data_IF_867207849670
#
_entry.id   IF_867207849670
#
_cell.length_a   1.000
_cell.length_b   1.000
_cell.length_c   1.000
_cell.angle_alpha   90.00
_cell.angle_beta   90.00
_cell.angle_gamma   90.00
#
_symmetry.space_group_name_H-M   'P 1'
#
loop_
_entity.id
_entity.type
_entity.pdbx_description
1 polymer ?
#
# COMPACT_ATOMS: atom_id res chain seq x y z
N UNK A 1 -6.00 2.90 30.30
CA UNK A 1 -5.48 4.11 30.79
C UNK A 1 -4.12 3.93 30.25
N UNK A 2 -3.57 2.51 29.57
CA UNK A 2 -2.14 2.70 29.22
C UNK A 2 -1.66 3.15 27.72
N UNK A 3 -2.91 2.79 27.07
CA UNK A 3 -2.65 3.20 25.85
C UNK A 3 -2.88 4.46 25.11
N UNK A 4 -3.12 5.45 26.10
CA UNK A 4 -3.41 7.39 25.85
C UNK A 4 -1.83 7.71 26.07
N UNK A 5 -1.22 7.07 26.71
CA UNK A 5 0.59 7.64 26.84
C UNK A 5 1.25 7.48 24.76
N UNK A 6 1.15 6.82 24.30
CA UNK A 6 1.64 6.75 23.57
C UNK A 6 1.57 7.51 21.58
N UNK A 7 0.11 8.26 22.25
CA UNK A 7 -0.21 9.29 21.46
C UNK A 7 0.59 10.82 21.49
N UNK A 8 1.34 11.15 22.24
CA UNK A 8 1.81 12.36 22.25
C UNK A 8 2.87 12.03 22.59
N UNK A 9 3.85 11.42 22.28
CA UNK A 9 5.63 11.09 21.76
C UNK A 9 6.07 10.92 20.79
N UNK A 10 4.89 11.23 19.23
CA UNK A 10 4.98 10.88 18.40
C UNK A 10 4.06 11.71 18.03
N UNK A 11 4.83 13.20 17.67
CA UNK A 11 3.59 14.17 16.74
C UNK A 11 3.47 13.58 15.68
N UNK A 12 2.00 13.19 15.64
CA UNK A 12 1.19 12.77 14.88
C UNK A 12 0.75 13.93 14.13
N UNK A 13 1.91 14.23 13.00
CA UNK A 13 1.35 15.04 11.83
C UNK A 13 0.59 14.63 11.22
N UNK A 14 -0.72 14.94 11.27
CA UNK A 14 -1.57 14.42 10.66
C UNK A 14 -1.46 14.33 8.98
N UNK A 15 -1.09 13.51 8.61
CA UNK A 15 -0.65 13.39 6.81
C UNK A 15 -2.23 13.54 6.34
N UNK A 16 -2.41 14.54 5.68
CA UNK A 16 -2.95 15.00 4.90
C UNK A 16 -3.56 13.42 4.19
N UNK A 17 -4.56 12.33 3.94
CA UNK A 17 -4.71 11.23 3.22
C UNK A 17 -4.58 11.94 2.12
N UNK A 18 -3.66 11.99 1.01
CA UNK A 18 -3.85 11.81 0.04
C UNK A 18 -4.90 11.60 -0.89
N UNK A 19 -5.93 11.67 -1.33
CA UNK A 19 -7.45 10.62 -1.62
C UNK A 19 -6.46 10.17 -2.97
N UNK A 20 -5.69 9.10 -2.49
CA UNK A 20 -5.63 8.29 -3.63
C UNK A 20 -6.33 7.49 -4.31
N UNK A 21 -6.57 8.14 -5.57
CA UNK A 21 -7.98 7.08 -6.49
C UNK A 21 -7.04 6.21 -7.29
N UNK A 22 -6.70 5.19 -6.88
CA UNK A 22 -6.31 3.79 -7.61
C UNK A 22 -6.89 3.35 -8.23
N UNK A 23 -6.54 2.85 -9.70
CA UNK A 23 -7.41 2.01 -10.93
C UNK A 23 -8.42 1.05 -10.02
N UNK A 24 -9.29 1.12 -10.64
CA UNK A 24 -10.58 0.29 -9.90
C UNK A 24 -10.67 -1.37 -9.82
N UNK A 25 -9.98 -1.82 -10.63
CA UNK A 25 -9.06 -2.89 -10.85
C UNK A 25 -7.67 -3.26 -10.56
N UNK A 26 -7.44 -2.55 -9.64
CA UNK A 26 -5.81 -2.60 -9.44
C UNK A 26 -6.02 -3.69 -7.82
N UNK A 27 -4.87 -4.43 -8.17
CA UNK A 27 -4.40 -5.24 -6.65
C UNK A 27 -4.89 -4.64 -5.23
N UNK A 28 -4.02 -3.08 -5.52
CA UNK A 28 -4.37 -2.00 -4.34
C UNK A 28 -5.87 -1.72 -3.86
N UNK A 29 -6.73 -1.64 -5.02
CA UNK A 29 -8.32 -1.22 -4.95
C UNK A 29 -8.71 -2.22 -4.43
N UNK A 30 -8.89 -3.45 -4.84
CA UNK A 30 -8.79 -4.67 -4.38
C UNK A 30 -8.80 -4.57 -2.83
N UNK A 31 -7.64 -4.79 -2.49
CA UNK A 31 -7.43 -5.17 -1.16
C UNK A 31 -8.20 -3.95 -0.01
N UNK A 32 -7.82 -2.76 -0.48
CA UNK A 32 -8.86 -1.75 0.25
C UNK A 32 -10.09 -1.50 0.08
N UNK A 33 -10.73 -1.86 -0.94
CA UNK A 33 -12.49 -2.35 -1.13
C UNK A 33 -12.43 -3.74 -0.29
N UNK A 34 -11.57 -4.93 -0.06
CA UNK A 34 -11.59 -5.84 0.82
C UNK A 34 -11.81 -5.52 2.45
N UNK A 35 -11.32 -4.00 2.74
CA UNK A 35 -11.23 -4.02 3.99
C UNK A 35 -12.56 -2.65 4.17
N UNK A 36 -13.10 -1.87 3.43
CA UNK A 36 -13.48 -1.42 3.42
C UNK A 36 -15.05 -1.05 3.38
N UNK A 37 -15.47 -2.38 2.69
CA UNK A 37 -16.71 -3.19 2.20
C UNK A 37 -17.08 -3.96 2.95
N UNK A 38 -16.48 -4.39 4.01
CA UNK A 38 -16.45 -5.43 4.67
C UNK A 38 -17.39 -5.06 6.14
N UNK A 39 -18.55 -5.36 5.80
CA UNK A 39 -20.19 -5.31 6.94
C UNK A 39 -19.66 -5.41 8.62
N UNK A 40 -18.69 -6.69 8.30
CA UNK A 40 -17.92 -7.15 9.68
C UNK A 40 -17.39 -6.37 10.83
N UNK A 41 -16.26 -5.68 9.92
CA UNK A 41 -14.94 -5.41 10.24
C UNK A 41 -15.90 -3.70 10.63
N UNK A 42 -16.94 -3.42 10.22
CA UNK A 42 -17.32 -2.22 10.58
C UNK A 42 -18.04 -2.41 12.01
N UNK A 43 -18.32 -2.97 12.06
CA UNK A 43 -19.03 -3.41 13.56
C UNK A 43 -20.90 -2.73 13.80
N UNK A 44 -21.19 -3.71 14.75
CA UNK A 44 -22.71 -3.18 14.93
C UNK A 44 -22.81 -1.71 14.66
N UNK A 45 -23.48 -0.80 13.75
CA UNK A 45 -23.77 0.18 13.66
C UNK A 45 -25.15 0.92 14.49
N UNK A 46 -25.43 -0.33 15.59
CA UNK A 46 -26.00 0.31 16.85
C UNK A 46 -25.87 0.80 17.98
N UNK A 47 -24.52 1.31 18.26
CA UNK A 47 -23.67 1.70 19.62
C UNK A 47 -23.50 3.19 19.16
N UNK A 48 -24.17 3.75 18.15
CA UNK A 48 -23.55 5.47 17.62
C UNK A 48 -25.19 6.00 18.73
N UNK A 49 -25.35 6.73 18.79
CA UNK A 49 -26.42 7.51 19.41
C UNK A 49 -27.19 8.54 18.43
N UNK A 50 -28.70 8.01 17.95
CA UNK A 50 -29.39 9.03 17.22
C UNK A 50 -28.96 10.11 16.14
N UNK A 51 -28.65 10.76 16.96
CA UNK A 51 -27.95 12.33 16.23
C UNK A 51 -26.99 12.58 15.74
N UNK A 52 -26.11 11.49 15.15
CA UNK A 52 -24.96 11.98 14.31
C UNK A 52 -25.49 11.10 13.22
N UNK A 53 -25.75 12.10 12.37
CA UNK A 53 -25.56 11.41 10.50
C UNK A 53 -24.49 10.72 9.78
N UNK A 54 -24.85 9.59 9.11
CA UNK A 54 -23.79 8.70 8.89
C UNK A 54 -22.76 9.11 7.55
N UNK A 55 -22.38 9.95 8.49
CA UNK A 55 -21.02 10.21 7.80
C UNK A 55 -20.05 9.22 7.74
N UNK A 56 -19.64 8.21 6.57
CA UNK A 56 -18.53 8.24 5.75
C UNK A 56 -17.63 7.60 6.47
N UNK A 57 -17.45 7.35 8.12
CA UNK A 57 -16.11 7.41 9.11
C UNK A 57 -16.44 5.30 8.84
N UNK A 58 -15.22 5.23 8.32
CA UNK A 58 -14.51 3.59 8.47
C UNK A 58 -14.26 3.47 9.83
N UNK A 59 -14.72 2.30 10.72
CA UNK A 59 -14.80 1.83 11.85
C UNK A 59 -13.11 1.90 12.50
N UNK A 60 -12.66 2.02 13.68
CA UNK A 60 -11.72 1.82 14.30
C UNK A 60 -10.24 0.60 13.96
N UNK A 61 -11.05 0.00 13.43
CA UNK A 61 -10.66 -1.48 12.93
C UNK A 61 -10.47 -1.35 11.32
N UNK A 62 -11.27 -0.94 10.64
CA UNK A 62 -10.86 -0.71 9.31
C UNK A 62 -9.72 0.13 8.96
N UNK A 63 -9.94 1.29 9.55
CA UNK A 63 -8.49 2.07 9.82
C UNK A 63 -7.26 1.38 10.17
N UNK A 64 -6.90 0.88 11.33
CA UNK A 64 -6.15 0.25 11.64
C UNK A 64 -5.53 -0.87 10.93
N UNK A 65 -6.40 -2.03 10.26
CA UNK A 65 -6.31 -2.40 8.96
C UNK A 65 -5.85 -1.80 7.76
N UNK A 66 -5.97 -0.76 7.37
CA UNK A 66 -5.64 -0.02 6.32
C UNK A 66 -4.30 0.77 6.54
N UNK A 67 -4.39 1.28 7.84
CA UNK A 67 -2.61 1.85 8.11
C UNK A 67 -1.80 0.11 7.93
N UNK A 68 -1.96 -0.67 7.50
CA UNK A 68 -1.30 -2.17 8.29
C UNK A 68 -1.03 -2.44 6.64
N UNK A 69 -1.73 -2.30 5.71
CA UNK A 69 -1.71 -2.23 4.84
C UNK A 69 -1.03 -1.42 3.70
N UNK A 70 -1.00 -0.14 4.16
CA UNK A 70 -0.39 1.02 3.25
C UNK A 70 0.91 0.78 4.16
N UNK A 71 1.60 0.43 5.14
CA UNK A 71 2.85 -0.22 5.49
C UNK A 71 3.35 -0.99 5.48
N UNK A 72 2.42 -2.11 4.44
CA UNK A 72 2.95 -3.51 4.24
C UNK A 72 3.08 -2.98 2.93
N UNK A 73 2.44 -1.83 1.97
CA UNK A 73 2.74 -1.14 1.08
C UNK A 73 4.17 -0.58 0.59
N UNK A 74 4.82 -0.65 -0.53
CA UNK A 74 6.26 0.26 -0.62
C UNK A 74 5.86 1.90 -0.33
N UNK A 75 6.36 2.32 0.78
CA UNK A 75 6.34 3.77 1.23
C UNK A 75 7.42 4.64 0.29
N UNK A 76 6.55 6.14 -0.18
CA UNK A 76 7.20 6.54 -0.90
C UNK A 76 7.75 8.07 -0.44
N UNK A 77 7.35 7.85 1.00
CA UNK A 77 7.03 8.80 2.01
C UNK A 77 8.69 8.97 2.45
N UNK A 78 8.93 7.71 2.91
CA UNK A 78 10.67 7.53 3.37
C UNK A 78 11.41 7.54 2.43
N UNK A 79 12.27 7.79 3.01
CA UNK A 79 14.06 8.20 2.77
C UNK A 79 14.29 7.05 2.56
N UNK A 80 14.23 6.05 1.50
CA UNK A 80 14.49 4.77 1.13
C UNK A 80 15.47 4.49 0.06
N UNK A 81 16.22 4.18 0.10
CA UNK A 81 17.55 4.05 -1.46
C UNK A 81 16.62 3.25 -2.49
N UNK A 82 16.39 3.49 -3.48
CA UNK A 82 16.07 2.86 -4.32
C UNK A 82 16.77 2.45 -5.70
N UNK A 83 16.71 0.93 -6.13
CA UNK A 83 17.33 0.53 -7.30
C UNK A 83 16.80 1.05 -8.59
N UNK A 84 17.46 1.83 -9.55
CA UNK A 84 16.62 2.09 -10.84
C UNK A 84 17.01 1.25 -11.77
N UNK A 85 15.67 1.04 -12.98
CA UNK A 85 15.86 0.19 -13.98
C UNK A 85 17.11 1.10 -15.11
N UNK A 86 17.51 0.19 -15.77
CA UNK A 86 17.67 1.31 -17.37
C UNK A 86 16.20 2.28 -17.13
N UNK A 87 16.76 3.15 -18.10
CA UNK A 87 15.33 4.50 -18.73
C UNK A 87 15.83 5.27 -19.34
N UNK A 88 14.78 5.23 -20.31
CA UNK A 88 14.42 6.38 -21.54
C UNK A 88 14.17 7.54 -21.03
N UNK A 89 13.89 8.77 -22.07
CA UNK A 89 13.18 9.90 -21.93
C UNK A 89 11.56 9.39 -21.90
N UNK A 90 11.18 8.81 -22.74
CA UNK A 90 9.72 8.11 -23.16
C UNK A 90 9.39 7.21 -21.51
N UNK A 91 10.62 6.48 -21.14
CA UNK A 91 9.86 5.74 -19.75
C UNK A 91 11.13 5.66 -18.32
N UNK A 92 10.85 7.41 -18.02
CA UNK A 92 11.42 7.50 -16.53
C UNK A 92 11.42 6.62 -15.73
N UNK A 93 11.83 6.70 -14.87
CA UNK A 93 11.87 6.65 -13.17
C UNK A 93 10.88 7.09 -12.82
N UNK A 94 9.69 6.72 -12.19
CA UNK A 94 8.36 7.99 -12.11
C UNK A 94 8.87 7.57 -10.28
N UNK A 95 8.72 8.95 -9.70
CA UNK A 95 8.70 9.44 -8.34
C UNK A 95 7.55 9.81 -7.66
N UNK A 96 6.27 9.41 -6.83
CA UNK A 96 5.53 9.85 -6.44
C UNK A 96 5.47 10.58 -5.68
N UNK A 97 4.86 11.94 -5.70
CA UNK A 97 4.83 12.98 -5.12
C UNK A 97 3.73 13.98 -4.81
N UNK A 98 2.45 14.20 -4.33
CA UNK A 98 1.61 15.35 -4.74
C UNK A 98 1.80 16.82 -5.21
N UNK A 99 3.09 17.45 -4.14
CA UNK A 99 3.67 18.50 -4.10
C UNK A 99 4.47 18.72 -5.84
N UNK A 100 4.59 20.24 -6.23
CA UNK A 100 4.51 20.81 -7.76
C UNK A 100 6.23 20.55 -7.94
N UNK A 101 7.00 19.89 -6.96
CA UNK A 101 8.24 19.95 -6.89
C UNK A 101 9.29 19.37 -5.61
N UNK A 102 10.29 18.08 -6.29
CA UNK A 102 10.79 17.35 -5.24
C UNK A 102 12.38 17.00 -5.26
N UNK A 103 13.12 17.36 -4.77
CA UNK A 103 14.30 17.07 -4.51
C UNK A 103 14.69 15.24 -4.65
N UNK A 104 15.41 14.73 -5.96
CA UNK A 104 15.62 13.56 -5.53
C UNK A 104 17.33 13.05 -6.07
N UNK A 105 17.82 12.37 -5.15
CA UNK A 105 19.18 12.06 -4.98
C UNK A 105 19.68 10.71 -5.86
N UNK A 106 19.86 11.02 -6.67
CA UNK A 106 20.51 10.07 -7.96
C UNK A 106 22.12 9.44 -7.32
N UNK A 107 22.19 8.04 -6.76
CA UNK A 107 23.72 7.31 -6.53
C UNK A 107 24.18 6.46 -7.58
N UNK A 108 24.74 7.10 -8.94
CA UNK A 108 25.09 7.07 -10.16
C UNK A 108 26.02 5.35 -9.93
N UNK A 109 26.93 4.87 -9.40
CA UNK A 109 27.13 3.48 -9.24
C UNK A 109 27.32 3.36 -7.74
N UNK A 110 27.29 2.43 -7.13
CA UNK A 110 27.54 1.73 -5.81
C UNK A 110 28.46 1.98 -5.18
N UNK A 111 29.71 2.46 -5.43
CA UNK A 111 31.12 2.57 -5.10
C UNK A 111 31.16 3.96 -4.98
N UNK A 112 29.90 4.66 -5.87
CA UNK A 112 30.04 6.57 -5.81
C UNK A 112 30.28 6.78 -4.39
N UNK A 113 31.05 8.26 -3.93
CA UNK A 113 30.96 8.80 -2.75
C UNK A 113 30.26 9.99 -3.14
N UNK A 114 29.58 10.36 -4.21
CA UNK A 114 28.83 11.52 -4.53
C UNK A 114 27.44 11.04 -4.83
N UNK A 115 26.40 12.21 -4.36
CA UNK A 115 25.49 11.76 -5.25
C UNK A 115 24.83 13.10 -5.97
N UNK A 116 24.31 12.93 -6.73
CA UNK A 116 23.98 13.73 -8.01
C UNK A 116 22.08 14.20 -8.11
N UNK A 117 22.00 15.50 -6.84
CA UNK A 117 20.74 15.80 -6.54
C UNK A 117 20.27 16.55 -7.80
N UNK A 118 18.90 16.32 -8.33
CA UNK A 118 18.26 16.23 -9.05
C UNK A 118 16.83 17.25 -8.37
N UNK A 119 16.73 18.77 -8.78
CA UNK A 119 14.92 18.97 -8.35
C UNK A 119 13.94 18.69 -9.78
N UNK A 120 13.53 17.85 -9.32
CA UNK A 120 12.42 17.14 -10.11
C UNK A 120 10.99 18.44 -10.40
N UNK A 121 10.61 18.77 -10.91
CA UNK A 121 9.16 19.32 -11.40
C UNK A 121 8.00 18.22 -11.91
N UNK A 122 6.97 18.89 -11.37
CA UNK A 122 5.54 17.89 -12.25
C UNK A 122 5.64 17.67 -13.55
N UNK A 123 6.00 16.49 -13.98
CA UNK A 123 5.28 16.48 -15.08
C UNK A 123 6.53 16.07 -16.06
N UNK A 124 7.96 17.01 -15.68
CA UNK A 124 8.71 17.35 -16.45
C UNK A 124 10.01 15.75 -15.98
N UNK A 125 9.81 15.10 -17.22
CA UNK A 125 11.45 14.63 -16.96
C UNK A 125 12.65 15.16 -17.18
N UNK A 126 13.97 14.59 -16.18
CA UNK A 126 15.13 15.09 -16.48
C UNK A 126 15.68 14.03 -16.14
N UNK A 127 17.34 14.00 -16.81
CA UNK A 127 18.53 13.27 -16.89
C UNK A 127 19.02 13.46 -15.85
N UNK A 128 19.67 12.27 -15.07
CA UNK A 128 20.62 12.33 -14.35
C UNK A 128 22.00 12.43 -15.12
N UNK A 129 23.16 12.81 -14.65
CA UNK A 129 24.52 12.68 -15.43
C UNK A 129 24.78 11.21 -15.99
N UNK A 130 24.59 10.33 -15.42
CA UNK A 130 24.65 9.10 -15.60
C UNK A 130 23.60 7.89 -16.69
N UNK A 131 22.95 9.28 -17.22
CA UNK A 131 21.70 8.73 -18.33
C UNK A 131 20.54 8.38 -17.70
N UNK A 132 19.99 8.29 -16.34
CA UNK A 132 19.10 7.96 -16.20
C UNK A 132 18.27 8.75 -15.72
N UNK A 133 16.62 8.67 -16.50
CA UNK A 133 15.75 9.58 -16.32
C UNK A 133 14.34 9.42 -15.38
N UNK A 134 14.03 10.62 -14.67
CA UNK A 134 13.17 10.73 -13.47
C UNK A 134 12.38 11.93 -13.75
N UNK A 135 11.07 11.11 -13.78
CA UNK A 135 9.55 12.28 -13.14
C UNK A 135 8.85 12.70 -12.43
N UNK A 136 8.77 13.45 -11.94
CA UNK A 136 7.16 13.40 -10.27
C UNK A 136 6.38 13.57 -11.35
N UNK A 137 5.52 12.70 -10.80
CA UNK A 137 4.30 12.11 -10.78
C UNK A 137 3.15 12.20 -9.95
N UNK A 138 1.58 12.35 -9.69
CA UNK A 138 0.77 12.09 -8.73
C UNK A 138 0.62 10.47 -8.16
N UNK A 139 0.52 10.20 -6.78
CA UNK A 139 0.46 8.80 -6.65
C UNK A 139 -0.80 8.46 -7.18
N UNK A 140 -2.09 9.01 -7.95
CA UNK A 140 -2.87 8.50 -8.99
C UNK A 140 -2.17 7.65 -10.11
N UNK A 141 -1.19 8.64 -10.46
CA UNK A 141 -0.87 8.35 -11.55
C UNK A 141 0.32 7.34 -11.84
N UNK A 142 1.20 7.30 -10.17
CA UNK A 142 2.26 6.06 -10.00
C UNK A 142 1.06 5.37 -9.48
N UNK A 143 0.07 4.77 -9.02
CA UNK A 143 -0.12 3.61 -9.12
C UNK A 143 -1.50 3.17 -10.54
N UNK A 144 -1.50 3.94 -11.43
CA UNK A 144 -1.74 3.93 -12.66
C UNK A 144 -0.93 3.06 -13.25
N UNK A 145 0.40 3.50 -13.41
CA UNK A 145 1.73 3.22 -13.69
C UNK A 145 1.94 1.52 -13.26
N UNK A 146 1.72 1.50 -12.07
CA UNK A 146 1.89 0.12 -11.07
C UNK A 146 0.79 -1.16 -11.74
N UNK A 147 -0.40 -0.49 -12.51
CA UNK A 147 -1.28 -1.48 -12.25
C UNK A 147 -1.23 -2.10 -14.15
N UNK A 148 -0.74 -0.83 -14.48
CA UNK A 148 -0.28 -1.06 -16.39
C UNK A 148 0.84 -2.06 -16.07
N UNK A 149 1.51 -2.36 -15.15
CA UNK A 149 3.15 -3.26 -15.38
C UNK A 149 2.64 -4.59 -15.20
N UNK A 150 1.90 -4.66 -13.90
CA UNK A 150 1.07 -5.73 -13.56
C UNK A 150 0.97 -6.55 -14.06
N UNK A 151 -0.37 -5.82 -14.96
CA UNK A 151 -1.06 -6.81 -16.15
C UNK A 151 -0.40 -7.20 -17.43
N UNK A 152 1.08 -6.83 -17.45
CA UNK A 152 1.86 -7.58 -18.63
C UNK A 152 2.53 -8.50 -18.06
N UNK A 153 2.63 -8.69 -16.46
CA UNK A 153 3.64 -10.11 -15.63
C UNK A 153 2.79 -10.79 -14.88
N UNK A 154 1.76 -10.49 -14.83
CA UNK A 154 0.35 -10.72 -14.03
C UNK A 154 0.37 -12.29 -14.83
N UNK A 155 0.41 -12.85 -16.44
CA UNK A 155 0.43 -14.07 -16.28
C UNK A 155 1.47 -15.17 -16.43
N UNK A 156 2.68 -14.62 -15.43
CA UNK A 156 4.19 -15.28 -15.46
C UNK A 156 3.46 -16.60 -14.50
N UNK A 157 3.75 -17.23 -14.29
CA UNK A 157 3.49 -18.55 -13.15
C UNK A 157 3.77 -18.16 -12.21
N UNK A 158 4.90 -17.58 -11.18
CA UNK A 158 5.60 -16.88 -10.41
C UNK A 158 4.35 -15.74 -9.99
N UNK A 159 3.86 -14.89 -10.37
CA UNK A 159 2.94 -13.83 -10.18
C UNK A 159 1.15 -15.00 -10.00
N UNK A 160 1.52 -16.04 -11.10
CA UNK A 160 -0.49 -16.48 -10.99
C UNK A 160 -0.33 -17.20 -9.37
N UNK A 161 1.16 -17.26 -9.29
CA UNK A 161 0.89 -18.07 -7.83
C UNK A 161 0.72 -17.01 -6.20
N UNK A 162 1.53 -15.83 -7.10
CA UNK A 162 1.24 -14.78 -5.87
C UNK A 162 -0.35 -14.34 -5.79
N UNK A 163 -0.91 -14.31 -6.70
CA UNK A 163 -2.44 -14.01 -7.10
C UNK A 163 -2.91 -15.15 -6.28
N UNK A 164 -3.09 -16.19 -6.60
CA UNK A 164 -3.73 -17.30 -5.80
C UNK A 164 -3.35 -17.61 -4.38
N UNK A 165 -2.22 -17.31 -4.12
CA UNK A 165 -1.90 -16.84 -2.72
C UNK A 165 -2.81 -16.06 -2.04
N UNK A 166 -3.12 -14.78 -2.34
CA UNK A 166 -3.75 -13.68 -2.22
C UNK A 166 -5.33 -14.27 -2.10
N UNK A 167 -5.93 -14.57 -2.96
CA UNK A 167 -6.94 -15.04 -3.23
C UNK A 167 -7.48 -16.06 -2.21
N UNK A 168 -6.51 -17.41 -1.74
CA UNK A 168 -7.01 -18.56 -0.93
C UNK A 168 -6.86 -17.85 0.20
N UNK A 169 -5.44 -16.55 0.64
CA UNK A 169 -5.67 -16.25 2.15
C UNK A 169 -6.61 -14.88 2.51
N UNK A 170 -7.02 -14.38 1.41
CA UNK A 170 -8.51 -13.47 1.39
C UNK A 170 -9.78 -14.41 1.59
N UNK A 171 -9.98 -15.52 1.00
CA UNK A 171 -11.32 -16.66 1.41
C UNK A 171 -10.99 -17.08 2.41
N UNK A 172 -9.67 -17.48 3.26
CA UNK A 172 -9.94 -18.03 4.24
C UNK A 172 -10.31 -16.97 5.52
N UNK A 173 -9.30 -15.47 5.13
CA UNK A 173 -10.06 -14.44 6.25
C UNK A 173 -11.39 -14.52 5.99
N UNK A 174 -11.98 -14.63 5.11
CA UNK A 174 -13.43 -14.16 4.80
C UNK A 174 -14.29 -15.24 5.78
N UNK A 175 -13.90 -16.34 5.80
CA UNK A 175 -14.46 -17.16 6.06
C UNK A 175 -14.45 -17.23 8.10
N UNK A 176 -12.94 -17.12 7.85
CA UNK A 176 -13.15 -16.91 9.65
C UNK A 176 -14.07 -15.19 10.25
N UNK A 177 -14.07 -14.89 9.57
CA UNK A 177 -14.70 -13.34 9.78
C UNK A 177 -16.37 -14.11 9.71
N UNK A 178 -16.79 -14.76 9.04
CA UNK A 178 -18.38 -14.69 9.14
C UNK A 178 -18.40 -15.89 10.40
N UNK A 179 -17.43 -16.76 10.14
CA UNK A 179 -17.49 -17.63 11.83
C UNK A 179 -17.19 -17.08 12.81
N UNK A 180 -16.62 -15.74 13.24
CA UNK A 180 -16.29 -15.02 14.12
C UNK A 180 -18.15 -13.95 14.75
N UNK A 181 -18.76 -13.58 13.45
CA UNK A 181 -19.55 -12.84 14.02
C UNK A 181 -20.81 -13.49 14.89
N UNK A 182 -20.77 -14.54 14.95
CA UNK A 182 -21.58 -14.92 15.91
C UNK A 182 -20.98 -15.28 17.40
N UNK A 183 -19.40 -14.76 17.37
CA UNK A 183 -18.66 -14.90 18.74
C UNK A 183 -18.69 -13.88 19.59
N UNK A 184 -19.01 -14.15 20.83
CA UNK A 184 -18.56 -12.70 21.55
C UNK A 184 -16.92 -12.97 22.38
N UNK A 185 -16.62 -11.73 22.97
CA UNK A 185 -15.41 -11.73 23.75
C UNK A 185 -15.59 -12.94 24.95
N UNK A 186 -16.69 -13.24 25.43
CA UNK A 186 -16.89 -14.28 26.21
C UNK A 186 -17.45 -15.96 25.82
N UNK A 187 -17.34 -16.27 24.37
CA UNK A 187 -17.53 -17.31 24.05
C UNK A 187 -16.36 -18.54 24.40
N UNK A 188 -16.72 -19.15 24.56
CA UNK A 188 -15.43 -19.92 24.96
C UNK A 188 -14.46 -20.42 23.42
N UNK A 189 -12.96 -20.50 23.11
CA UNK A 189 -12.63 -20.06 21.64
C UNK A 189 -12.27 -18.72 21.22
N UNK A 190 -13.01 -18.25 22.30
CA UNK A 190 -12.92 -16.68 21.43
C UNK A 190 -11.46 -15.98 21.12
N UNK A 191 -10.42 -16.51 22.20
CA UNK A 191 -9.23 -15.79 22.22
C UNK A 191 -8.66 -17.08 20.77
N UNK A 192 -8.86 -18.23 20.58
CA UNK A 192 -8.47 -19.02 19.76
C UNK A 192 -8.80 -18.49 18.12
N UNK A 193 -9.97 -18.17 17.97
CA UNK A 193 -10.24 -17.20 17.00
C UNK A 193 -9.37 -16.16 16.84
N UNK A 194 -9.81 -15.49 17.31
CA UNK A 194 -8.57 -14.13 17.26
C UNK A 194 -7.42 -14.70 16.72
N UNK A 195 -6.60 -15.30 17.51
CA UNK A 195 -5.32 -16.04 16.93
C UNK A 195 -5.37 -16.20 15.45
N UNK A 196 -6.49 -17.09 15.33
CA UNK A 196 -6.29 -17.40 13.48
C UNK A 196 -6.79 -16.28 12.90
N UNK A 197 -7.53 -15.60 12.75
CA UNK A 197 -7.24 -14.50 12.56
C UNK A 197 -6.20 -13.63 12.28
N UNK A 198 -5.50 -13.35 13.12
CA UNK A 198 -4.28 -12.72 13.02
C UNK A 198 -3.49 -13.25 11.99
N UNK A 199 -3.21 -14.42 12.40
CA UNK A 199 -1.75 -15.41 11.48
C UNK A 199 -2.69 -15.09 9.97
N UNK A 200 -4.02 -15.50 9.91
CA UNK A 200 -4.42 -15.12 8.53
C UNK A 200 -4.19 -13.42 7.57
N UNK A 201 -4.55 -12.92 8.54
CA UNK A 201 -4.31 -11.43 8.27
C UNK A 201 -2.51 -11.30 7.80
N UNK A 202 -1.33 -11.61 8.99
CA UNK A 202 -0.47 -11.74 8.29
C UNK A 202 -0.14 -12.52 6.99
N UNK A 203 -0.76 -13.55 6.86
CA UNK A 203 -0.37 -14.46 5.29
C UNK A 203 -1.33 -13.26 4.32
N UNK A 204 -2.15 -12.76 3.93
CA UNK A 204 -2.97 -12.17 3.27
C UNK A 204 -2.34 -10.79 3.02
N UNK A 205 -1.79 -10.10 4.20
CA UNK A 205 -0.70 -9.28 4.60
C UNK A 205 0.62 -9.38 4.06
N UNK A 206 1.42 -10.32 3.82
CA UNK A 206 2.40 -10.51 3.39
C UNK A 206 2.14 -11.26 1.92
N UNK A 207 1.02 -11.90 1.59
CA UNK A 207 1.08 -12.03 -0.12
C UNK A 207 1.10 -10.77 -0.61
N UNK A 208 -0.15 -9.69 -0.36
CA UNK A 208 -0.50 -8.51 -0.71
C UNK A 208 1.36 -7.79 -0.85
N UNK A 209 2.04 -7.60 0.04
CA UNK A 209 3.45 -6.97 0.32
C UNK A 209 4.46 -7.69 -1.33
N UNK A 210 4.38 -9.24 -1.16
CA UNK A 210 5.26 -9.85 -2.22
C UNK A 210 4.91 -9.02 -3.97
N UNK A 211 3.30 -9.29 -3.95
CA UNK A 211 3.37 -8.96 -5.20
C UNK A 211 3.45 -7.20 -5.05
N UNK A 212 3.18 -6.49 -4.58
CA UNK A 212 3.41 -4.60 -4.20
C UNK A 212 4.55 -4.52 -4.51
N UNK A 213 6.07 -5.69 -3.73
CA UNK A 213 7.19 -5.77 -4.10
C UNK A 213 8.06 -6.42 -5.55
N UNK A 214 6.87 -7.46 -6.23
CA UNK A 214 7.36 -7.74 -7.54
C UNK A 214 6.96 -6.20 -8.48
N UNK A 215 5.50 -6.07 -8.36
CA UNK A 215 5.56 -4.77 -9.09
C UNK A 215 6.03 -3.45 -8.98
N UNK A 216 7.24 -3.52 -7.82
CA UNK A 216 7.88 -2.20 -7.96
C UNK A 216 9.38 -2.59 -8.23
N UNK A 217 9.95 -3.74 -8.07
CA UNK A 217 11.02 -4.60 -8.82
C UNK A 217 10.56 -4.46 -10.15
N UNK A 218 9.55 -5.05 -10.95
CA UNK A 218 9.44 -4.98 -12.27
C UNK A 218 9.63 -3.72 -12.92
N UNK A 219 9.34 -2.68 -12.13
CA UNK A 219 9.32 -0.99 -12.68
C UNK A 219 11.22 -0.83 -12.54
N UNK A 220 11.78 -1.77 -11.64
CA UNK A 220 13.46 -1.79 -12.01
C UNK A 220 14.12 -2.85 -13.11
N UNK A 221 13.45 -4.05 -13.46
CA UNK A 221 14.05 -4.68 -14.10
C UNK A 221 13.38 -4.16 -15.99
N UNK A 222 12.15 -3.44 -16.32
CA UNK A 222 12.01 -3.78 -17.56
C UNK A 222 12.15 -2.73 -18.53
N UNK A 223 13.55 -2.87 -18.57
CA UNK A 223 13.74 -2.08 -20.04
C UNK A 223 14.65 -3.20 -20.16
N UNK A 224 14.05 -4.03 -21.24
CA UNK A 224 14.51 -4.57 -22.35
C UNK A 224 13.30 -4.63 -23.78
#
# INVERSE_FOLDING_TARGET
>A
MALRIIQKALGTRAFNTVSCRPPPNSVYARVRNFIASNEILRGDARALPLDREPSSTLSTIQKELLEQIEEADINYHEFKVRRGGPTTKEAPNLIPFDQERRIVGCICHEESHHISYLMLYRGLPIRCKCGHWFKLVTFDEYEAARDRYWKKIESEPENEKLMKDLNDAEAELQKLLEGSKSMTDRSPGSTEMLDKLAVQWNKYKSAYHLIRKKIDEACITDIR
#
